data_IF_670229082875
#
_entry.id   IF_670229082875
#
_cell.length_a   1.000
_cell.length_b   1.000
_cell.length_c   1.000
_cell.angle_alpha   90.00
_cell.angle_beta   90.00
_cell.angle_gamma   90.00
#
_symmetry.space_group_name_H-M   'P 1'
#
loop_
_entity.id
_entity.type
_entity.pdbx_description
1 polymer ?
#
# COMPACT_ATOMS: atom_id res chain seq x y z
N UNK A 1 -19.54 -6.27 -1.83
CA UNK A 1 -18.70 -5.53 -2.27
C UNK A 1 -17.43 -6.32 -2.86
N UNK A 2 -16.93 -6.37 -3.94
CA UNK A 2 -15.46 -6.86 -4.43
C UNK A 2 -14.92 -6.14 -4.17
N UNK A 3 -13.05 -6.71 -4.08
CA UNK A 3 -11.99 -6.07 -3.51
C UNK A 3 -10.87 -6.85 -4.34
N UNK A 4 -10.45 -5.54 -4.97
CA UNK A 4 -9.38 -5.55 -5.78
C UNK A 4 -8.27 -5.02 -5.24
N UNK A 5 -7.07 -6.45 -5.16
CA UNK A 5 -6.53 -5.57 -3.97
C UNK A 5 -4.91 -5.35 -5.17
N UNK A 6 -4.49 -4.05 -4.64
CA UNK A 6 -3.28 -3.68 -5.21
C UNK A 6 -2.33 -3.77 -4.56
N UNK A 7 -1.10 -4.09 -5.44
CA UNK A 7 0.14 -4.24 -4.70
C UNK A 7 1.02 -3.19 -5.34
N UNK A 8 1.90 -2.22 -4.39
CA UNK A 8 2.98 -1.15 -4.50
C UNK A 8 3.91 -2.16 -3.81
N UNK A 9 5.20 -1.82 -4.73
CA UNK A 9 6.52 -2.03 -4.76
C UNK A 9 7.33 -0.83 -4.86
N UNK A 10 8.26 -0.93 -3.92
CA UNK A 10 9.37 0.08 -4.41
C UNK A 10 10.39 -0.72 -5.40
N UNK A 11 10.69 0.51 -6.61
CA UNK A 11 11.67 -0.50 -7.45
C UNK A 11 13.03 0.89 -7.56
N UNK A 12 13.77 0.81 -7.94
CA UNK A 12 15.24 1.70 -7.80
C UNK A 12 14.43 3.42 -7.45
N UNK A 13 13.67 4.07 -8.36
CA UNK A 13 13.53 5.84 -8.50
C UNK A 13 11.99 5.80 -8.11
N UNK A 14 11.06 4.49 -8.17
CA UNK A 14 9.65 4.84 -8.39
C UNK A 14 9.22 3.57 -7.87
N UNK A 15 7.46 3.45 -7.52
CA UNK A 15 7.02 2.75 -6.89
C UNK A 15 5.97 2.33 -8.20
N UNK A 16 6.25 1.05 -8.11
CA UNK A 16 5.24 -0.16 -9.27
C UNK A 16 4.27 -0.49 -8.45
N UNK A 17 2.81 -0.36 -9.18
CA UNK A 17 1.62 -1.15 -8.77
C UNK A 17 0.58 -2.17 -9.80
N UNK A 18 0.40 -3.22 -9.05
CA UNK A 18 0.03 -3.98 -10.44
C UNK A 18 -1.25 -4.84 -9.18
N UNK A 19 -2.46 -5.47 -9.84
CA UNK A 19 -3.24 -5.68 -9.35
C UNK A 19 -3.12 -7.50 -8.53
N UNK A 20 -3.25 -8.38 -7.68
CA UNK A 20 -2.86 -8.97 -7.40
C UNK A 20 -4.00 -10.38 -7.80
N UNK A 21 -4.92 -9.83 -7.99
CA UNK A 21 -6.36 -10.41 -8.16
C UNK A 21 -7.66 -10.32 -9.85
N UNK A 22 -6.81 -8.95 -10.11
CA UNK A 22 -7.25 -8.31 -11.45
C UNK A 22 -6.44 -8.38 -12.46
N UNK A 23 -6.17 -8.71 -13.48
CA UNK A 23 -5.35 -8.55 -14.51
C UNK A 23 -5.47 -7.83 -15.44
N UNK A 24 -4.57 -7.23 -16.05
CA UNK A 24 -4.47 -5.98 -16.74
C UNK A 24 -4.36 -4.49 -15.98
N UNK A 25 -4.61 -4.50 -14.80
CA UNK A 25 -4.55 -3.48 -13.73
C UNK A 25 -3.11 -2.84 -13.49
N UNK A 26 -2.35 -1.77 -14.12
CA UNK A 26 -0.93 -1.64 -13.28
C UNK A 26 -1.01 0.39 -13.42
N UNK A 27 0.14 0.34 -12.67
CA UNK A 27 0.38 1.90 -11.95
C UNK A 27 2.17 1.68 -12.08
N UNK A 28 1.98 3.17 -12.07
CA UNK A 28 3.34 3.50 -11.65
C UNK A 28 3.19 5.10 -10.87
N UNK A 29 4.62 5.41 -10.37
CA UNK A 29 4.44 6.73 -9.93
C UNK A 29 5.77 7.31 -8.98
N UNK A 30 5.89 8.42 -8.35
CA UNK A 30 7.13 8.62 -7.55
C UNK A 30 6.29 8.72 -6.03
N UNK A 31 5.35 8.51 -6.30
CA UNK A 31 4.44 8.23 -4.78
C UNK A 31 3.93 7.49 -4.78
N UNK A 32 3.06 6.89 -3.53
CA UNK A 32 2.32 6.16 -3.40
C UNK A 32 0.70 7.02 -3.60
N UNK A 33 0.88 8.01 -3.46
CA UNK A 33 -0.76 8.86 -3.97
C UNK A 33 -0.72 8.53 -5.46
N UNK A 34 0.38 9.24 -6.40
CA UNK A 34 0.50 9.09 -7.85
C UNK A 34 -0.19 7.76 -8.28
N UNK A 35 0.76 6.45 -7.77
CA UNK A 35 0.63 5.10 -8.27
C UNK A 35 -1.05 4.82 -7.76
N UNK A 36 -1.92 5.14 -6.66
CA UNK A 36 -3.13 5.45 -6.07
C UNK A 36 -3.59 5.73 -7.67
N UNK A 37 -3.28 7.33 -8.12
CA UNK A 37 -4.00 8.35 -9.64
C UNK A 37 -3.58 7.14 -10.49
N UNK A 38 -2.68 6.31 -10.85
CA UNK A 38 -2.40 5.70 -11.90
C UNK A 38 -2.99 4.63 -12.05
N UNK A 39 -3.46 4.00 -10.93
CA UNK A 39 -4.47 2.69 -10.92
C UNK A 39 -5.88 3.13 -11.61
N UNK A 40 -6.17 4.18 -10.59
CA UNK A 40 -7.62 4.48 -11.13
C UNK A 40 -7.32 4.95 -12.61
N UNK A 41 -6.87 5.57 -12.77
CA UNK A 41 -6.65 6.23 -14.84
C UNK A 41 -6.58 4.66 -15.23
N UNK A 42 -5.82 3.78 -14.86
CA UNK A 42 -5.76 2.37 -15.58
C UNK A 42 -7.14 1.64 -15.94
N UNK A 43 -7.92 2.01 -15.02
CA UNK A 43 -9.59 1.50 -15.12
C UNK A 43 -10.41 2.14 -15.52
N UNK A 44 -10.21 3.27 -15.60
CA UNK A 44 -10.88 4.40 -16.13
C UNK A 44 -10.74 4.11 -17.80
N UNK A 45 -9.50 4.04 -18.18
CA UNK A 45 -9.02 3.54 -19.61
C UNK A 45 -9.27 2.08 -20.18
N UNK A 46 -9.46 1.44 -19.38
CA UNK A 46 -10.54 0.18 -19.36
C UNK A 46 -11.39 0.50 -19.86
N UNK A 47 -12.66 0.94 -19.19
CA UNK A 47 -13.89 1.20 -19.10
C UNK A 47 -13.82 1.97 -20.46
N UNK A 48 -13.68 3.13 -20.97
CA UNK A 48 -13.14 3.88 -22.11
C UNK A 48 -12.73 3.17 -22.99
N UNK A 49 -11.96 2.50 -23.41
CA UNK A 49 -11.44 2.00 -24.79
C UNK A 49 -12.14 0.40 -25.07
N UNK A 50 -12.60 -0.27 -23.85
CA UNK A 50 -13.20 -1.51 -24.36
C UNK A 50 -14.52 -1.79 -24.17
N UNK A 51 -15.17 -2.59 -24.85
CA UNK A 51 -16.73 -2.56 -24.44
C UNK A 51 -17.09 -3.69 -23.15
N UNK A 52 -17.79 -3.30 -22.68
CA UNK A 52 -18.05 -3.71 -21.21
C UNK A 52 -17.76 -5.50 -21.20
N UNK A 53 -18.14 -6.10 -22.07
CA UNK A 53 -18.03 -7.85 -22.45
C UNK A 53 -16.57 -7.91 -22.18
N UNK A 54 -15.39 -7.25 -22.43
CA UNK A 54 -14.16 -7.50 -22.64
C UNK A 54 -13.35 -6.91 -20.91
N UNK A 55 -14.28 -6.29 -20.32
CA UNK A 55 -13.76 -5.95 -18.51
C UNK A 55 -13.56 -7.01 -17.99
N UNK A 56 -12.80 -7.10 -17.09
CA UNK A 56 -12.35 -7.93 -16.03
C UNK A 56 -13.81 -7.95 -15.19
N UNK A 57 -14.16 -9.24 -15.17
CA UNK A 57 -15.50 -9.31 -14.19
C UNK A 57 -15.42 -8.41 -12.80
N UNK A 58 -13.86 -8.15 -12.14
CA UNK A 58 -13.60 -7.58 -10.71
C UNK A 58 -14.27 -6.26 -11.10
N UNK A 59 -14.38 -5.33 -12.17
CA UNK A 59 -14.21 -4.00 -12.42
C UNK A 59 -15.86 -3.90 -12.56
N UNK A 60 -16.98 -4.57 -12.91
CA UNK A 60 -17.80 -4.51 -13.45
C UNK A 60 -18.72 -4.74 -12.01
N UNK A 61 -19.88 -3.67 -11.94
CA UNK A 61 -20.61 -3.25 -10.43
C UNK A 61 -19.89 -2.56 -9.50
N UNK A 62 -20.01 -3.23 -8.53
CA UNK A 62 -19.01 -1.93 -7.20
C UNK A 62 -18.28 -3.10 -6.65
N UNK A 63 -17.41 -2.53 -6.52
CA UNK A 63 -15.80 -3.01 -6.23
C UNK A 63 -15.23 -1.93 -5.21
N UNK A 64 -14.11 -1.98 -4.03
CA UNK A 64 -13.05 -1.44 -4.08
C UNK A 64 -11.96 -1.53 -3.97
N UNK A 65 -11.29 -0.49 -3.90
CA UNK A 65 -9.61 -0.61 -3.76
C UNK A 65 -8.59 -0.77 -2.42
N UNK A 66 -7.96 -1.89 -2.52
CA UNK A 66 -7.06 -1.99 -1.30
C UNK A 66 -5.92 -1.91 -1.68
N UNK A 67 -4.90 -1.23 -1.01
CA UNK A 67 -3.92 -1.25 -0.98
C UNK A 67 -2.86 -1.91 -0.34
N UNK A 68 -2.07 -2.64 -0.61
CA UNK A 68 -0.73 -2.97 -0.27
C UNK A 68 0.80 -2.95 -0.30
N UNK A 69 1.25 -2.21 0.62
CA UNK A 69 2.42 -2.31 0.87
C UNK A 69 3.47 -3.39 1.15
N UNK A 70 4.28 -4.37 0.68
CA UNK A 70 5.14 -4.93 1.84
C UNK A 70 6.07 -4.24 2.66
N UNK A 71 6.44 -4.67 4.23
CA UNK A 71 6.93 -3.73 4.82
C UNK A 71 7.76 -2.80 4.85
N UNK A 72 9.10 -3.73 3.85
CA UNK A 72 10.21 -2.84 3.61
C UNK A 72 9.85 -1.54 2.49
N UNK A 73 8.69 -1.47 2.01
CA UNK A 73 8.44 -0.53 0.67
C UNK A 73 7.92 0.69 1.84
N UNK A 74 7.08 0.36 2.73
CA UNK A 74 6.05 0.80 3.70
C UNK A 74 7.13 1.68 4.37
N UNK A 75 8.48 0.97 4.95
CA UNK A 75 9.49 1.56 6.22
C UNK A 75 10.12 2.66 5.29
N UNK A 76 10.59 2.19 4.41
CA UNK A 76 11.00 3.16 3.07
C UNK A 76 10.52 4.64 2.85
N UNK A 77 9.42 4.68 2.38
CA UNK A 77 8.32 5.80 2.27
C UNK A 77 8.28 6.35 3.52
N UNK A 78 7.73 5.68 4.58
CA UNK A 78 7.03 6.10 5.35
C UNK A 78 8.40 6.82 6.62
N UNK A 79 9.58 6.69 6.23
CA UNK A 79 10.65 6.95 7.04
C UNK A 79 10.97 8.18 7.11
N UNK A 80 10.44 8.99 6.21
CA UNK A 80 10.84 10.08 5.49
C UNK A 80 9.69 11.30 6.31
N UNK A 81 8.50 10.81 6.99
CA UNK A 81 8.16 11.48 7.66
C UNK A 81 7.81 10.87 9.70
N UNK A 82 7.92 9.72 9.60
CA UNK A 82 8.30 9.49 10.92
C UNK A 82 9.22 8.32 11.50
N UNK A 83 9.97 8.83 12.34
CA UNK A 83 11.48 8.22 12.82
C UNK A 83 11.23 6.97 13.00
N UNK A 84 12.10 6.07 13.17
CA UNK A 84 12.11 4.40 13.57
C UNK A 84 12.01 4.45 15.51
N UNK A 85 12.78 5.52 15.57
CA UNK A 85 11.98 5.71 16.88
C UNK A 85 10.45 5.88 17.63
N UNK A 86 10.11 6.80 16.41
CA UNK A 86 8.53 6.99 16.56
C UNK A 86 7.83 5.82 16.27
N UNK A 87 8.25 5.49 15.11
CA UNK A 87 8.00 3.94 15.29
C UNK A 87 7.58 2.63 15.61
N UNK A 88 8.68 2.53 16.11
CA UNK A 88 8.66 1.64 17.66
C UNK A 88 7.31 2.08 18.71
N UNK A 89 7.12 3.51 18.83
CA UNK A 89 6.38 3.73 19.73
C UNK A 89 4.94 3.44 19.29
N UNK A 90 4.84 3.93 18.20
CA UNK A 90 3.70 3.21 17.46
C UNK A 90 3.20 1.86 17.39
N UNK A 91 4.46 1.03 16.61
CA UNK A 91 4.07 -0.52 16.39
C UNK A 91 4.23 -0.89 17.91
N UNK A 92 5.29 -0.86 18.76
CA UNK A 92 5.61 -1.63 19.30
C UNK A 92 6.91 -2.67 19.06
N UNK A 93 7.74 -2.75 17.77
CA UNK A 93 8.22 -3.35 17.26
C UNK A 93 9.76 -2.62 17.44
N UNK A 94 10.88 -2.95 18.19
CA UNK A 94 11.99 -2.77 18.42
C UNK A 94 12.71 -1.52 17.02
N UNK A 95 12.97 -0.40 16.85
CA UNK A 95 13.39 0.15 15.80
C UNK A 95 14.67 -0.47 15.48
N UNK A 96 15.71 -1.32 16.06
CA UNK A 96 17.26 -1.72 15.48
C UNK A 96 16.32 -3.23 14.67
N UNK A 97 14.73 -3.52 14.84
CA UNK A 97 14.23 -4.86 14.13
C UNK A 97 13.68 -4.20 12.99
N UNK A 98 13.47 -2.86 13.44
CA UNK A 98 12.58 -1.81 11.91
C UNK A 98 13.21 -1.21 10.89
N UNK A 99 14.85 -1.06 11.53
CA UNK A 99 16.19 -1.05 10.67
C UNK A 99 16.12 -1.98 10.04
N UNK A 100 16.44 -3.06 10.13
CA UNK A 100 17.20 -4.49 9.82
C UNK A 100 15.81 -4.60 8.94
N UNK A 101 14.26 -4.57 8.71
CA UNK A 101 13.53 -4.84 8.11
C UNK A 101 14.06 -3.30 6.44
N UNK A 102 13.75 -1.99 7.27
CA UNK A 102 13.97 -1.45 6.22
C UNK A 102 15.29 -1.65 5.28
N UNK A 103 16.75 -2.20 6.08
CA UNK A 103 17.47 -2.39 5.32
C UNK A 103 18.39 -3.80 4.48
N UNK A 104 16.57 -4.39 4.42
CA UNK A 104 16.95 -5.91 4.27
C UNK A 104 17.67 -6.67 4.32
N UNK A 105 17.70 -6.65 5.89
CA UNK A 105 18.70 -7.37 6.91
C UNK A 105 17.87 -8.39 6.95
N UNK A 106 16.79 -8.58 7.32
CA UNK A 106 15.64 -9.12 7.62
C UNK A 106 13.96 -9.01 7.24
N UNK A 107 13.81 -10.00 6.60
CA UNK A 107 12.17 -9.71 6.22
C UNK A 107 11.58 -10.02 7.64
N UNK A 108 10.19 -9.65 7.67
CA UNK A 108 9.29 -9.61 8.93
C UNK A 108 8.28 -11.04 8.94
N UNK A 109 8.42 -11.54 9.77
CA UNK A 109 7.33 -12.77 9.84
C UNK A 109 5.84 -12.18 9.61
N UNK A 110 4.74 -12.78 9.66
CA UNK A 110 3.48 -11.96 9.79
C UNK A 110 2.90 -11.72 11.09
N UNK A 111 3.76 -12.37 12.33
CA UNK A 111 3.63 -12.05 13.29
C UNK A 111 3.91 -10.14 13.68
N UNK A 112 4.73 -9.96 13.08
CA UNK A 112 5.43 -8.46 13.51
C UNK A 112 4.90 -7.63 12.19
N UNK A 113 4.29 -8.30 11.17
CA UNK A 113 3.65 -7.71 10.16
C UNK A 113 2.06 -7.15 10.69
N UNK A 114 1.68 -8.44 11.20
CA UNK A 114 0.48 -7.82 12.30
C UNK A 114 0.48 -6.56 13.05
N UNK A 115 1.36 -7.06 13.41
CA UNK A 115 1.74 -5.78 14.78
C UNK A 115 2.00 -4.22 14.19
N UNK A 116 2.91 -3.84 13.46
CA UNK A 116 3.38 -3.41 12.61
C UNK A 116 2.08 -2.63 11.71
N UNK A 117 1.36 -3.59 11.23
CA UNK A 117 -0.45 -2.68 10.91
C UNK A 117 -1.08 -2.20 12.30
N UNK A 118 -1.47 -3.01 12.90
CA UNK A 118 -2.59 -2.72 14.32
C UNK A 118 -2.31 -1.37 15.17
N UNK A 119 -0.68 -1.74 15.03
CA UNK A 119 0.04 -0.27 15.55
C UNK A 119 0.02 1.24 14.66
N UNK A 120 -0.17 0.92 13.50
CA UNK A 120 -0.27 1.75 12.37
C UNK A 120 -1.97 2.29 12.66
N UNK A 121 -2.96 1.79 12.20
CA UNK A 121 -3.82 1.64 12.36
C UNK A 121 -4.58 1.91 13.81
N UNK A 122 -4.14 1.92 14.75
CA UNK A 122 -4.24 2.63 16.17
C UNK A 122 -4.13 3.89 16.32
N UNK A 123 -2.80 4.44 15.57
CA UNK A 123 -2.53 5.56 15.46
C UNK A 123 -3.09 6.39 14.30
N UNK A 124 -3.42 5.77 13.67
CA UNK A 124 -4.16 7.05 12.57
C UNK A 124 -5.98 6.61 13.00
N UNK A 125 -6.43 6.10 13.59
CA UNK A 125 -7.51 6.18 14.43
C UNK A 125 -7.49 7.07 15.47
N UNK A 126 -6.43 7.79 16.40
CA UNK A 126 -6.29 8.33 17.06
C UNK A 126 -5.95 9.51 16.75
N UNK A 127 -4.89 9.92 15.69
CA UNK A 127 -4.78 10.91 14.82
C UNK A 127 -6.48 11.71 13.87
N UNK A 128 -7.55 10.86 13.66
CA UNK A 128 -8.31 11.22 13.14
C UNK A 128 -9.57 11.77 14.56
N UNK A 129 -9.50 11.17 15.38
CA UNK A 129 -10.06 11.27 16.83
C UNK A 129 -9.96 12.73 17.20
N UNK A 130 -8.97 13.75 16.69
CA UNK A 130 -8.44 14.58 17.45
C UNK A 130 -8.28 15.93 16.25
N UNK A 131 -9.41 16.93 17.11
CA UNK A 131 -9.21 18.10 16.25
C UNK A 131 -8.58 19.11 16.57
N UNK A 132 -8.04 20.12 15.40
CA UNK A 132 -7.21 21.25 15.60
C UNK A 132 -7.95 22.35 15.97
#
# INVERSE_FOLDING_TARGET
MKKIVIVIERSADLFDAYSDNCDGIYGAGNSIEECKKDIELSIAQIKEKLPMERWPEEIKGEYELEYKLDAQSFLEYFSDFISLAGMERITGVHQKQLSNYLNRRAKPRKQQIDRIREGLHRFAAELLSITL
#
